data_IF_461347812360
#
_entry.id   IF_461347812360
#
_cell.length_a   1.000
_cell.length_b   1.000
_cell.length_c   1.000
_cell.angle_alpha   90.00
_cell.angle_beta   90.00
_cell.angle_gamma   90.00
#
_symmetry.space_group_name_H-M   'P 1'
#
loop_
_entity.id
_entity.type
_entity.pdbx_description
1 polymer ?
#
# COMPACT_ATOMS: atom_id res chain seq x y z
N UNK A 1 -49.05 68.95 41.44
CA UNK A 1 -46.92 69.17 41.68
C UNK A 1 -47.18 67.51 40.83
N UNK A 2 -46.32 67.25 39.79
CA UNK A 2 -45.83 66.53 39.37
C UNK A 2 -44.64 66.42 39.38
N UNK A 3 -43.37 65.58 40.30
CA UNK A 3 -42.17 65.47 40.81
C UNK A 3 -41.82 64.14 39.88
N UNK A 4 -41.25 64.62 38.68
CA UNK A 4 -40.20 63.63 37.76
C UNK A 4 -39.19 63.16 38.07
N UNK A 5 -39.50 61.90 38.42
CA UNK A 5 -37.94 61.10 38.94
C UNK A 5 -36.73 60.81 37.35
N UNK A 6 -35.61 61.70 37.62
CA UNK A 6 -34.69 61.59 36.79
C UNK A 6 -34.35 59.99 36.83
N UNK A 7 -34.21 58.94 36.16
CA UNK A 7 -33.52 57.56 36.38
C UNK A 7 -32.38 57.48 35.83
N UNK A 8 -31.08 58.22 35.95
CA UNK A 8 -29.74 57.80 35.43
C UNK A 8 -29.57 56.42 35.34
N UNK A 9 -29.49 55.82 33.49
CA UNK A 9 -29.12 54.89 33.59
C UNK A 9 -27.23 55.11 34.08
N UNK A 10 -26.68 54.63 34.60
CA UNK A 10 -25.24 54.29 34.89
C UNK A 10 -25.02 52.64 33.83
N UNK A 11 -24.74 53.24 32.95
CA UNK A 11 -23.92 52.40 31.56
C UNK A 11 -22.48 51.92 32.09
N UNK A 12 -22.02 50.56 33.08
CA UNK A 12 -21.44 50.08 33.16
C UNK A 12 -20.62 49.55 31.68
N UNK A 13 -19.79 50.33 30.85
CA UNK A 13 -19.11 49.71 30.08
C UNK A 13 -17.80 48.47 30.42
N UNK A 14 -18.26 47.20 31.01
CA UNK A 14 -17.27 46.56 31.17
C UNK A 14 -16.08 46.28 29.96
N UNK A 15 -14.91 47.08 29.98
CA UNK A 15 -14.16 47.20 29.36
C UNK A 15 -13.24 45.69 29.13
N UNK A 16 -13.36 44.09 28.91
CA UNK A 16 -12.91 43.36 29.22
C UNK A 16 -11.77 43.26 27.80
N UNK A 17 -10.34 43.55 28.45
CA UNK A 17 -9.32 43.58 28.18
C UNK A 17 -8.77 42.24 27.68
N UNK A 18 -9.16 41.71 26.50
CA UNK A 18 -9.11 40.47 25.73
C UNK A 18 -7.02 40.80 25.66
N UNK A 19 -6.39 39.86 26.91
CA UNK A 19 -5.36 39.95 26.42
C UNK A 19 -5.16 39.47 25.45
N UNK A 20 -4.53 39.41 24.07
CA UNK A 20 -4.38 38.51 23.10
C UNK A 20 -2.91 38.08 23.64
N UNK A 21 -2.81 37.15 24.26
CA UNK A 21 -1.38 36.31 24.28
C UNK A 21 -1.10 36.05 23.01
N UNK A 22 0.01 36.91 22.01
CA UNK A 22 0.45 36.31 20.87
C UNK A 22 1.82 34.97 21.30
N UNK A 23 1.61 34.41 21.69
CA UNK A 23 2.27 33.50 21.60
C UNK A 23 3.60 33.49 19.95
N UNK A 24 4.23 34.18 20.33
CA UNK A 24 5.67 34.24 19.06
C UNK A 24 6.19 32.93 19.51
N UNK A 25 5.88 31.93 18.76
CA UNK A 25 6.60 30.07 18.19
C UNK A 25 8.04 31.24 17.64
N UNK A 26 8.91 31.00 18.19
CA UNK A 26 10.28 30.87 17.87
C UNK A 26 10.81 29.50 16.82
N UNK A 27 10.81 30.00 15.98
CA UNK A 27 11.47 29.20 14.88
C UNK A 27 13.04 29.06 14.63
N UNK A 28 14.23 27.79 14.91
CA UNK A 28 15.20 27.51 14.63
C UNK A 28 15.33 26.50 13.38
N UNK A 29 16.09 27.05 12.71
CA UNK A 29 16.59 25.75 11.60
C UNK A 29 17.81 25.88 11.82
N UNK A 30 18.59 24.10 11.66
CA UNK A 30 19.90 24.20 11.08
C UNK A 30 20.04 22.79 9.90
N UNK A 31 21.14 22.89 9.38
CA UNK A 31 21.40 22.01 8.02
C UNK A 31 22.66 21.33 8.31
N UNK A 32 22.33 20.22 7.70
CA UNK A 32 23.48 19.40 8.05
C UNK A 32 23.89 18.52 6.82
N UNK A 33 25.09 18.21 6.16
CA UNK A 33 25.27 17.88 4.62
C UNK A 33 26.37 17.17 4.78
N UNK A 34 26.52 16.60 3.58
CA UNK A 34 27.60 15.68 3.58
C UNK A 34 27.67 14.70 2.17
N UNK A 35 28.28 14.54 1.27
CA UNK A 35 28.89 14.14 -0.23
C UNK A 35 29.89 13.22 -0.01
N UNK A 36 29.04 11.47 -0.68
CA UNK A 36 30.35 10.76 -0.25
C UNK A 36 30.45 10.17 -2.03
N UNK A 37 31.52 9.81 -2.55
CA UNK A 37 31.89 9.33 -3.89
C UNK A 37 31.40 8.10 -2.95
N UNK A 38 30.64 6.98 -4.62
CA UNK A 38 30.23 5.92 -4.27
C UNK A 38 31.13 5.12 -5.70
N UNK A 39 30.91 3.72 -5.81
CA UNK A 39 31.40 2.28 -6.55
C UNK A 39 29.90 1.81 -6.73
N UNK A 40 29.69 0.78 -7.47
CA UNK A 40 28.93 0.16 -8.13
C UNK A 40 27.95 -0.90 -6.74
N UNK A 41 28.81 -0.84 -5.93
CA UNK A 41 28.88 -2.23 -4.33
C UNK A 41 28.05 -0.73 -3.40
N UNK A 42 27.75 0.42 -3.07
CA UNK A 42 27.62 0.98 -2.30
C UNK A 42 26.32 0.97 -2.11
N UNK A 43 25.88 0.94 -0.55
CA UNK A 43 24.70 0.20 0.10
C UNK A 43 24.42 2.05 0.91
N UNK A 44 23.35 2.52 0.76
CA UNK A 44 22.72 3.49 1.28
C UNK A 44 22.14 3.25 2.04
N UNK A 45 21.66 3.66 4.02
CA UNK A 45 21.45 2.91 4.78
C UNK A 45 20.73 4.50 5.56
N UNK A 46 19.27 4.65 5.63
CA UNK A 46 18.57 5.76 6.01
C UNK A 46 18.02 5.49 7.29
N UNK A 47 18.05 6.03 8.45
CA UNK A 47 17.56 6.01 9.67
C UNK A 47 16.69 7.33 9.89
N UNK A 48 15.24 7.77 9.80
CA UNK A 48 14.97 8.84 10.49
C UNK A 48 13.32 8.75 11.24
N UNK A 49 13.05 9.64 11.66
CA UNK A 49 11.86 10.31 12.67
C UNK A 49 11.65 11.54 12.73
N UNK A 50 10.18 11.53 12.62
CA UNK A 50 9.21 12.94 12.78
C UNK A 50 10.40 13.63 11.39
N UNK A 51 9.73 13.26 10.00
CA UNK A 51 10.08 14.14 9.08
C UNK A 51 10.20 13.38 7.70
N UNK A 52 10.57 14.05 6.41
CA UNK A 52 10.10 13.32 5.47
C UNK A 52 11.73 12.82 5.08
N UNK A 53 11.75 11.39 3.90
CA UNK A 53 12.68 11.58 3.56
C UNK A 53 12.29 11.81 1.56
N UNK A 54 13.22 12.69 0.79
CA UNK A 54 12.93 12.59 -0.37
C UNK A 54 14.29 12.73 -1.22
N UNK A 55 13.87 11.38 -2.07
CA UNK A 55 15.07 10.44 -3.18
C UNK A 55 14.94 10.97 -4.39
N UNK A 56 15.87 12.13 -4.65
CA UNK A 56 15.83 11.75 -6.19
C UNK A 56 17.29 11.39 -6.65
N UNK A 57 17.05 11.03 -8.37
CA UNK A 57 18.14 10.41 -8.73
C UNK A 57 18.74 11.33 -9.75
N UNK A 58 20.21 11.32 -9.65
CA UNK A 58 21.24 11.72 -10.74
C UNK A 58 22.54 11.11 -11.25
N UNK A 59 22.86 11.39 -12.19
CA UNK A 59 24.07 10.71 -13.08
C UNK A 59 25.54 11.14 -12.71
N UNK A 60 25.79 11.30 -11.33
CA UNK A 60 26.67 11.28 -10.84
C UNK A 60 27.36 10.22 -9.43
N UNK A 61 28.55 9.50 -9.93
CA UNK A 61 28.80 9.12 -8.90
C UNK A 61 29.09 8.83 -7.61
N UNK A 62 28.14 9.59 -6.88
CA UNK A 62 28.39 10.26 -5.39
C UNK A 62 26.54 9.89 -4.71
N UNK A 63 26.84 9.97 -3.70
CA UNK A 63 25.62 10.21 -2.85
C UNK A 63 25.79 11.72 -1.97
N UNK A 64 24.72 13.04 -2.08
CA UNK A 64 24.31 13.91 -1.26
C UNK A 64 23.37 13.88 -0.17
N UNK A 65 23.63 13.94 0.93
CA UNK A 65 22.36 13.80 1.96
C UNK A 65 22.50 15.36 2.74
N UNK A 66 21.34 15.87 2.67
CA UNK A 66 21.30 16.92 3.09
C UNK A 66 20.05 16.83 4.30
N UNK A 67 20.08 17.06 5.43
CA UNK A 67 19.28 17.33 6.82
C UNK A 67 19.08 18.44 6.99
N UNK A 68 17.45 18.66 7.12
CA UNK A 68 17.44 20.04 7.40
C UNK A 68 16.20 20.07 8.92
N UNK A 69 16.40 20.08 9.93
CA UNK A 69 15.93 19.92 11.20
C UNK A 69 15.51 21.47 11.67
N UNK A 70 14.18 21.32 11.97
CA UNK A 70 13.48 22.05 12.12
C UNK A 70 12.99 22.55 13.31
N UNK A 71 12.82 23.21 14.11
CA UNK A 71 12.46 23.59 16.10
C UNK A 71 11.25 24.20 16.15
N UNK A 72 10.27 24.39 16.38
CA UNK A 72 9.02 25.21 17.44
C UNK A 72 8.90 25.33 18.52
N UNK A 73 9.31 26.07 19.35
CA UNK A 73 9.08 26.36 20.22
C UNK A 73 8.63 27.86 21.30
N UNK A 74 8.22 27.14 22.27
CA UNK A 74 7.78 29.09 23.06
C UNK A 74 8.67 30.00 23.15
N UNK A 75 9.60 29.49 23.00
CA UNK A 75 11.06 30.59 23.24
C UNK A 75 11.94 29.93 22.62
N UNK A 76 12.74 31.26 22.14
CA UNK A 76 14.29 30.55 21.48
C UNK A 76 15.39 29.89 22.47
N UNK A 77 15.37 29.86 23.80
CA UNK A 77 16.45 29.11 24.60
C UNK A 77 15.36 27.77 24.48
N UNK A 78 14.24 27.51 24.45
CA UNK A 78 13.94 26.14 24.40
C UNK A 78 13.84 25.29 23.31
N UNK A 79 14.04 25.92 22.24
CA UNK A 79 14.24 25.88 21.06
C UNK A 79 15.79 24.95 20.61
N UNK A 80 16.45 25.97 21.29
CA UNK A 80 18.14 25.54 21.68
C UNK A 80 18.47 24.75 21.82
N UNK A 81 17.39 23.86 23.24
CA UNK A 81 17.95 22.95 24.06
C UNK A 81 16.97 21.82 23.72
N UNK A 82 16.06 22.01 22.70
CA UNK A 82 15.60 20.77 21.91
C UNK A 82 16.07 20.28 20.79
N UNK A 83 16.77 21.41 19.77
CA UNK A 83 18.02 21.53 18.58
C UNK A 83 19.38 20.41 19.23
N UNK A 84 19.69 20.44 20.67
CA UNK A 84 20.77 19.78 20.93
C UNK A 84 20.66 18.34 21.50
N UNK A 85 19.29 17.83 21.74
CA UNK A 85 19.04 16.64 21.73
C UNK A 85 18.65 15.94 20.37
N UNK A 86 18.68 16.92 19.11
CA UNK A 86 18.63 16.24 17.87
C UNK A 86 19.86 15.97 17.46
N UNK A 87 20.37 14.66 17.19
CA UNK A 87 22.18 14.45 16.29
C UNK A 87 21.57 13.70 15.40
N UNK A 88 22.72 14.19 14.32
CA UNK A 88 22.63 13.92 12.82
C UNK A 88 23.39 13.16 12.58
N UNK A 89 24.04 11.72 11.88
CA UNK A 89 25.24 10.89 11.66
C UNK A 89 24.71 10.98 10.47
N UNK A 90 25.80 11.62 9.44
CA UNK A 90 26.04 10.86 8.21
C UNK A 90 27.70 11.03 8.10
N UNK A 91 27.80 9.33 7.59
CA UNK A 91 29.36 8.55 7.71
C UNK A 91 29.27 7.80 6.76
N UNK A 92 30.86 7.09 6.24
CA UNK A 92 30.87 6.50 5.40
C UNK A 92 31.47 5.29 6.07
N UNK A 93 31.47 3.82 5.80
CA UNK A 93 32.24 3.17 6.46
C UNK A 93 32.68 1.48 4.95
N UNK A 94 33.40 1.79 4.28
CA UNK A 94 33.45 0.93 3.30
C UNK A 94 32.79 1.56 2.03
N UNK A 95 31.73 0.73 1.78
CA UNK A 95 30.82 0.75 0.61
C UNK A 95 29.44 1.42 1.49
N UNK A 96 29.24 1.43 2.80
CA UNK A 96 28.43 1.83 3.56
C UNK A 96 28.25 2.91 3.67
N UNK A 97 27.38 4.02 3.32
CA UNK A 97 26.79 5.16 3.23
C UNK A 97 25.77 5.26 4.45
N UNK A 98 25.79 5.87 5.58
CA UNK A 98 24.67 5.81 6.66
C UNK A 98 24.20 7.53 6.97
N UNK A 99 22.89 7.89 6.99
CA UNK A 99 22.05 8.79 7.00
C UNK A 99 21.40 8.43 8.39
N UNK A 100 21.50 8.23 10.07
CA UNK A 100 20.75 8.64 11.03
C UNK A 100 20.43 9.51 11.82
N UNK A 101 19.38 10.06 12.08
CA UNK A 101 18.72 10.73 12.99
C UNK A 101 18.91 9.74 14.57
N UNK A 102 19.20 10.76 15.43
CA UNK A 102 19.59 10.12 16.77
C UNK A 102 18.75 10.77 17.62
N UNK A 103 17.79 10.76 18.78
CA UNK A 103 17.12 11.53 19.56
C UNK A 103 17.12 11.34 21.27
N UNK A 104 17.39 12.51 21.80
CA UNK A 104 17.66 12.19 23.06
C UNK A 104 16.88 12.86 24.22
N UNK A 105 16.24 11.85 24.87
CA UNK A 105 15.07 12.13 26.13
C UNK A 105 13.85 12.48 25.05
N UNK A 106 13.17 13.51 25.83
CA UNK A 106 11.68 13.74 25.76
C UNK A 106 11.62 15.13 25.33
N UNK A 107 10.42 15.02 24.25
CA UNK A 107 10.34 16.47 23.57
C UNK A 107 8.34 16.87 23.74
N UNK A 108 8.69 17.40 24.90
CA UNK A 108 6.80 18.39 25.49
C UNK A 108 7.15 19.83 25.12
N UNK A 109 5.45 19.90 24.27
CA UNK A 109 5.23 21.03 23.78
C UNK A 109 6.15 22.08 22.97
N UNK A 110 6.92 21.29 22.17
CA UNK A 110 7.47 21.24 20.75
C UNK A 110 7.37 20.88 19.54
N UNK A 111 7.05 21.27 18.64
CA UNK A 111 6.79 21.07 17.50
C UNK A 111 8.42 20.95 16.49
N UNK A 112 8.70 20.25 15.64
CA UNK A 112 10.15 19.63 15.14
C UNK A 112 9.57 18.80 14.00
N UNK A 113 10.63 18.99 12.92
CA UNK A 113 10.67 18.15 11.85
C UNK A 113 11.83 17.82 11.68
N UNK A 114 12.34 16.70 10.66
CA UNK A 114 13.74 16.58 10.46
C UNK A 114 13.61 15.71 9.11
N UNK A 115 13.76 16.70 7.82
CA UNK A 115 13.56 16.67 6.52
C UNK A 115 15.24 15.92 5.85
N UNK A 116 15.29 14.50 5.19
CA UNK A 116 16.57 14.48 4.83
C UNK A 116 15.65 14.33 3.09
N UNK A 117 16.95 15.43 2.19
CA UNK A 117 16.94 15.62 0.90
C UNK A 117 17.86 14.79 0.49
N UNK A 118 18.42 13.83 -0.53
CA UNK A 118 18.93 12.36 -0.62
C UNK A 118 19.24 12.84 -2.33
N UNK A 119 20.11 12.87 -2.98
CA UNK A 119 20.88 12.67 -4.32
C UNK A 119 21.45 11.32 -4.38
N UNK A 120 20.79 10.56 -5.40
CA UNK A 120 21.52 9.04 -5.28
C UNK A 120 21.43 8.85 -6.54
N UNK A 121 22.43 7.98 -7.39
CA UNK A 121 22.17 7.13 -8.34
C UNK A 121 21.35 5.85 -8.33
N UNK A 122 20.25 6.06 -8.82
CA UNK A 122 18.92 4.68 -9.01
C UNK A 122 19.49 3.24 -8.92
N UNK A 123 20.98 2.83 -9.49
CA UNK A 123 21.11 1.56 -9.51
C UNK A 123 21.96 1.00 -7.86
N UNK A 124 21.91 2.03 -6.97
CA UNK A 124 22.56 1.88 -5.91
C UNK A 124 21.41 0.70 -4.51
N UNK A 125 22.52 0.06 -3.63
CA UNK A 125 21.39 -0.81 -3.05
C UNK A 125 20.18 0.41 -1.88
N UNK A 126 19.41 0.50 -1.69
CA UNK A 126 19.08 1.19 -0.38
C UNK A 126 18.27 0.80 1.06
N UNK A 127 18.13 1.08 2.12
CA UNK A 127 17.85 0.18 3.00
C UNK A 127 17.35 1.49 3.81
N UNK A 128 15.94 2.12 4.00
CA UNK A 128 15.32 2.97 4.48
C UNK A 128 14.39 2.54 5.23
N UNK A 129 14.47 3.69 6.82
CA UNK A 129 13.40 3.48 7.48
C UNK A 129 13.05 4.84 8.14
N UNK A 130 11.55 5.07 8.03
CA UNK A 130 11.26 6.47 8.29
C UNK A 130 10.39 5.84 9.38
N UNK A 131 10.10 6.72 9.98
CA UNK A 131 8.95 6.84 11.28
C UNK A 131 8.13 8.42 11.23
N UNK A 132 7.07 8.67 11.00
CA UNK A 132 5.96 10.04 11.33
C UNK A 132 6.66 10.74 10.48
N UNK A 133 6.78 10.36 8.93
CA UNK A 133 6.55 11.34 8.31
C UNK A 133 6.83 10.35 6.67
N UNK A 134 6.74 11.11 5.24
CA UNK A 134 6.32 10.90 4.18
C UNK A 134 7.82 10.59 3.56
N UNK A 135 7.39 9.37 2.76
CA UNK A 135 8.71 8.98 1.40
C UNK A 135 8.35 9.14 0.00
N UNK A 136 9.81 10.07 -0.25
CA UNK A 136 9.66 9.86 -1.66
C UNK A 136 10.27 9.21 -2.63
N UNK A 137 10.12 8.37 -3.70
CA UNK A 137 11.75 7.92 -4.21
C UNK A 137 11.75 8.34 -5.68
N UNK A 138 12.06 8.67 -6.56
CA UNK A 138 11.90 8.79 -7.88
C UNK A 138 11.85 7.37 -8.48
N UNK A 139 13.03 6.99 -8.81
CA UNK A 139 13.50 5.68 -9.14
C UNK A 139 14.84 4.51 -8.25
N UNK A 140 14.62 3.32 -8.47
CA UNK A 140 15.28 2.64 -7.61
C UNK A 140 15.20 1.64 -8.62
N UNK A 141 16.34 0.91 -9.35
CA UNK A 141 17.04 -0.56 -10.58
C UNK A 141 17.77 -1.30 -9.47
N UNK A 142 17.94 -1.42 -8.24
CA UNK A 142 18.48 -2.27 -7.92
C UNK A 142 17.93 -2.75 -6.52
N UNK A 143 18.53 -4.03 -5.42
CA UNK A 143 18.00 -3.96 -4.50
C UNK A 143 17.53 -3.04 -2.96
N UNK A 144 16.33 -3.14 -2.80
CA UNK A 144 16.28 -2.44 -1.95
C UNK A 144 15.03 -3.13 -0.95
N UNK A 145 15.30 -2.23 0.83
CA UNK A 145 14.25 -2.62 1.56
C UNK A 145 14.11 -1.31 2.32
N UNK A 146 12.57 -1.09 2.32
CA UNK A 146 11.90 0.34 2.71
C UNK A 146 10.56 0.09 3.44
N UNK A 147 11.07 0.26 4.78
CA UNK A 147 9.71 0.51 5.92
C UNK A 147 9.39 1.99 6.26
N UNK A 148 8.23 1.88 5.98
CA UNK A 148 7.40 3.15 6.29
C UNK A 148 6.53 3.07 7.39
N UNK A 149 6.37 3.66 9.19
CA UNK A 149 5.46 3.94 9.54
C UNK A 149 4.80 5.23 10.22
N UNK A 150 3.61 5.04 10.34
CA UNK A 150 2.79 6.00 10.31
C UNK A 150 3.08 7.27 9.19
N UNK A 151 3.55 7.04 8.26
CA UNK A 151 3.67 7.78 6.82
C UNK A 151 3.17 7.35 5.63
N UNK A 152 2.95 8.07 4.64
CA UNK A 152 2.96 7.81 3.25
C UNK A 152 4.38 6.97 2.49
N UNK A 153 4.18 6.37 1.32
CA UNK A 153 5.32 5.93 0.61
C UNK A 153 4.75 6.45 -0.76
N UNK A 154 5.52 7.01 -1.38
CA UNK A 154 5.20 7.36 -2.51
C UNK A 154 6.34 7.68 -3.44
N UNK A 155 6.49 6.20 -4.82
CA UNK A 155 7.83 6.04 -5.64
C UNK A 155 6.82 5.89 -6.99
N UNK A 156 7.56 6.63 -7.75
CA UNK A 156 7.59 6.50 -8.93
C UNK A 156 7.85 5.20 -10.18
N UNK A 157 9.12 4.96 -10.19
CA UNK A 157 9.05 3.70 -10.67
C UNK A 157 10.24 2.53 -9.93
N UNK A 158 9.88 1.31 -9.87
CA UNK A 158 10.74 0.29 -9.51
C UNK A 158 11.00 -0.01 -10.47
N UNK A 159 12.48 -0.05 -10.88
CA UNK A 159 12.79 -0.44 -12.87
C UNK A 159 13.43 -1.76 -12.59
N UNK A 160 14.05 -2.21 -11.52
CA UNK A 160 14.78 -3.80 -11.25
C UNK A 160 14.41 -4.96 -12.30
N UNK A 161 15.31 -5.90 -12.17
CA UNK A 161 14.83 -6.82 -13.09
C UNK A 161 13.94 -7.26 -12.58
N UNK A 162 13.24 -7.83 -13.94
CA UNK A 162 12.02 -8.94 -14.12
C UNK A 162 11.86 -10.18 -13.70
N UNK A 163 12.85 -10.89 -12.89
CA UNK A 163 13.01 -12.78 -12.67
C UNK A 163 12.88 -12.62 -11.35
N UNK A 164 12.82 -12.30 -10.16
CA UNK A 164 12.53 -12.24 -8.64
C UNK A 164 12.80 -10.79 -8.06
N UNK A 165 12.31 -10.54 -6.94
CA UNK A 165 11.88 -9.69 -6.10
C UNK A 165 13.37 -8.92 -6.01
N UNK A 166 13.57 -7.85 -6.62
CA UNK A 166 14.73 -6.85 -6.49
C UNK A 166 14.40 -6.19 -4.79
N UNK A 167 13.59 -6.14 -3.92
CA UNK A 167 13.20 -5.30 -3.07
C UNK A 167 11.79 -5.87 -1.80
N UNK A 168 11.76 -5.26 -0.99
CA UNK A 168 10.64 -4.83 0.31
C UNK A 168 10.16 -4.16 0.52
N UNK A 169 8.93 -3.78 0.06
CA UNK A 169 8.30 -2.99 0.98
C UNK A 169 7.17 -2.96 2.16
N UNK A 170 7.54 -2.56 3.46
CA UNK A 170 7.32 -3.01 4.94
C UNK A 170 6.22 -1.36 4.67
N UNK A 171 4.63 -1.39 4.98
CA UNK A 171 4.45 -0.39 5.56
C UNK A 171 3.65 -0.81 7.06
N UNK A 172 3.17 -0.11 7.54
CA UNK A 172 2.22 0.17 8.98
C UNK A 172 1.59 1.63 8.64
N UNK A 173 0.28 1.26 9.37
CA UNK A 173 -0.58 2.30 9.62
C UNK A 173 -0.16 3.56 8.55
N UNK A 174 -0.23 3.18 7.48
CA UNK A 174 0.17 3.98 6.01
C UNK A 174 -0.99 4.38 5.12
N UNK A 175 -1.44 5.40 5.49
CA UNK A 175 -3.15 5.54 4.96
C UNK A 175 -3.36 6.21 3.19
N UNK A 176 -1.95 6.41 2.70
CA UNK A 176 -2.22 6.81 1.20
C UNK A 176 -0.64 6.50 0.44
N UNK A 177 -0.27 5.25 0.67
CA UNK A 177 1.03 5.26 -0.39
C UNK A 177 0.47 4.79 -1.50
N UNK A 178 1.46 4.89 -2.62
CA UNK A 178 1.55 5.19 -3.94
C UNK A 178 3.00 4.87 -4.77
N UNK A 179 2.95 3.50 -5.44
CA UNK A 179 4.00 3.11 -6.47
C UNK A 179 3.21 3.21 -7.94
N UNK A 180 3.90 4.09 -8.97
CA UNK A 180 3.52 4.11 -10.32
C UNK A 180 3.65 3.24 -11.06
N UNK A 181 4.54 2.56 -11.12
CA UNK A 181 4.94 1.30 -12.12
C UNK A 181 6.50 0.60 -11.31
N UNK A 182 5.82 -0.52 -11.37
CA UNK A 182 7.48 -1.67 -10.45
C UNK A 182 7.13 -2.93 -11.24
N UNK A 183 8.44 -3.20 -11.61
CA UNK A 183 9.09 -4.51 -12.12
C UNK A 183 8.40 -5.59 -11.17
N UNK A 184 9.17 -6.18 -10.26
CA UNK A 184 8.70 -7.29 -9.18
C UNK A 184 8.94 -6.39 -7.59
N UNK A 185 8.53 -6.86 -6.73
CA UNK A 185 8.07 -6.46 -5.65
C UNK A 185 7.43 -7.37 -4.82
N UNK A 186 8.17 -7.11 -3.24
CA UNK A 186 7.38 -8.16 -2.19
C UNK A 186 7.22 -6.76 -1.68
N UNK A 187 5.77 -7.09 -1.06
CA UNK A 187 5.00 -6.18 0.18
C UNK A 187 4.49 -6.95 1.32
N UNK A 188 5.17 -5.99 2.19
CA UNK A 188 4.25 -6.57 3.73
C UNK A 188 3.90 -5.24 4.32
N UNK A 189 2.00 -5.48 4.32
CA UNK A 189 0.80 -4.51 4.58
C UNK A 189 0.11 -4.60 5.76
N UNK A 190 0.52 -3.31 6.99
CA UNK A 190 -0.31 -3.80 7.85
C UNK A 190 -1.02 -2.51 8.42
N UNK A 191 -2.31 -2.63 8.34
CA UNK A 191 -3.12 -1.41 8.68
C UNK A 191 -2.99 -0.42 7.65
N UNK A 192 -2.82 -0.47 6.69
CA UNK A 192 -1.91 0.01 5.17
C UNK A 192 -3.47 0.30 4.19
N UNK A 193 -3.21 1.57 3.42
CA UNK A 193 -3.72 1.54 1.98
C UNK A 193 -2.42 1.92 1.26
N UNK A 194 -2.61 0.85 0.20
CA UNK A 194 -1.59 1.14 -1.16
C UNK A 194 -2.16 0.72 -2.25
N UNK A 195 -1.89 1.90 -3.46
CA UNK A 195 -2.56 2.05 -4.61
C UNK A 195 -0.83 1.79 -5.70
N UNK A 196 -1.13 0.67 -6.68
CA UNK A 196 -0.18 0.44 -7.71
C UNK A 196 -0.74 0.72 -8.74
N UNK A 197 0.36 1.40 -9.54
CA UNK A 197 -0.24 1.69 -11.33
C UNK A 197 -0.39 -0.02 -11.85
N UNK A 198 1.11 0.52 -13.22
CA UNK A 198 1.62 -1.05 -13.71
C UNK A 198 2.51 -1.87 -12.98
N UNK A 199 2.46 -2.82 -13.10
CA UNK A 199 3.09 -3.66 -11.77
C UNK A 199 3.61 -5.42 -13.39
N UNK A 200 4.79 -5.77 -13.08
CA UNK A 200 5.03 -7.18 -13.88
C UNK A 200 4.73 -8.23 -12.63
N UNK A 201 5.18 -7.66 -11.56
CA UNK A 201 4.82 -8.85 -10.41
C UNK A 201 4.48 -8.22 -9.02
N UNK A 202 3.45 -8.96 -8.32
CA UNK A 202 3.76 -8.87 -7.14
C UNK A 202 3.88 -9.41 -6.17
N UNK A 203 4.36 -10.09 -5.19
CA UNK A 203 4.05 -10.92 -4.44
C UNK A 203 3.48 -10.00 -2.95
N UNK A 204 2.70 -9.98 -2.09
CA UNK A 204 1.51 -9.73 -1.35
C UNK A 204 1.44 -10.55 -0.02
N UNK A 205 2.06 -10.09 1.43
CA UNK A 205 1.47 -10.08 2.70
C UNK A 205 0.72 -9.09 2.85
N UNK A 206 -0.51 -9.80 3.66
CA UNK A 206 -1.40 -8.31 3.71
C UNK A 206 -2.18 -8.39 5.28
N UNK A 207 -2.56 -7.59 5.89
CA UNK A 207 -3.25 -8.01 7.24
C UNK A 207 -4.13 -6.43 7.72
N UNK A 208 -5.52 -5.99 7.56
CA UNK A 208 -6.41 -4.99 7.59
C UNK A 208 -5.91 -3.92 7.03
N UNK A 209 -5.76 -3.96 5.72
CA UNK A 209 -4.96 -3.12 4.80
C UNK A 209 -6.08 -3.58 3.42
N UNK A 210 -5.95 -2.08 2.84
CA UNK A 210 -6.35 -2.19 0.98
C UNK A 210 -5.44 -2.01 0.09
N UNK A 211 -5.44 -3.05 -1.05
CA UNK A 211 -4.43 -2.93 -1.75
C UNK A 211 -5.33 -2.43 -3.14
N UNK A 212 -4.92 -1.65 -3.70
CA UNK A 212 -5.65 -1.06 -5.22
C UNK A 212 -4.18 -1.55 -6.48
N UNK A 213 -4.81 -2.20 -7.28
CA UNK A 213 -3.59 -2.21 -8.22
C UNK A 213 -4.37 -2.63 -9.63
N UNK A 214 -3.67 -0.96 -10.30
CA UNK A 214 -4.42 -1.05 -11.93
C UNK A 214 -4.15 -2.09 -13.10
N UNK A 215 -3.27 -2.25 -13.18
CA UNK A 215 -2.67 -3.69 -14.04
C UNK A 215 -1.57 -4.51 -13.32
N UNK A 216 -1.44 -5.92 -13.72
CA UNK A 216 -0.48 -6.91 -12.92
C UNK A 216 -0.07 -7.47 -14.05
N UNK A 217 0.86 -8.49 -14.16
CA UNK A 217 1.01 -9.38 -15.31
C UNK A 217 0.84 -10.76 -14.17
N UNK A 218 1.81 -10.76 -12.84
CA UNK A 218 1.56 -12.09 -11.78
C UNK A 218 1.11 -11.07 -10.20
N UNK A 219 0.05 -11.55 -9.90
CA UNK A 219 0.13 -11.33 -8.39
C UNK A 219 -0.28 -12.31 -7.36
N UNK A 220 0.46 -12.63 -6.41
CA UNK A 220 0.32 -13.17 -5.59
C UNK A 220 0.22 -12.95 -3.78
N UNK A 221 -0.94 -13.58 -3.63
CA UNK A 221 -1.20 -12.92 -2.27
C UNK A 221 -1.44 -13.62 -1.54
N UNK A 222 -1.37 -13.25 0.47
CA UNK A 222 -1.42 -14.01 1.22
C UNK A 222 -2.24 -12.65 2.21
N UNK A 223 -3.90 -12.85 2.78
CA UNK A 223 -4.41 -11.89 3.39
C UNK A 223 -4.99 -12.08 3.81
N UNK A 224 -5.23 -11.37 5.00
CA UNK A 224 -6.64 -11.55 6.17
C UNK A 224 -6.96 -9.70 6.36
N UNK A 225 -8.25 -9.99 6.72
CA UNK A 225 -8.71 -8.76 6.86
C UNK A 225 -8.69 -7.50 5.91
N UNK A 226 -8.30 -7.88 4.66
CA UNK A 226 -8.42 -6.90 3.49
C UNK A 226 -9.43 -6.71 2.57
N UNK A 227 -8.97 -5.25 1.84
CA UNK A 227 -9.82 -5.29 0.64
C UNK A 227 -8.78 -5.26 -0.83
N UNK A 228 -9.41 -5.92 -1.73
CA UNK A 228 -8.71 -5.78 -3.23
C UNK A 228 -9.17 -5.44 -3.97
N UNK A 229 -8.91 -4.12 -4.75
CA UNK A 229 -9.32 -3.95 -5.77
C UNK A 229 -8.19 -3.50 -7.09
N UNK A 230 -8.33 -4.88 -7.71
CA UNK A 230 -7.40 -4.52 -9.01
C UNK A 230 -8.31 -4.67 -10.46
N UNK A 231 -7.75 -3.88 -11.29
CA UNK A 231 -8.19 -3.70 -12.47
C UNK A 231 -7.80 -4.94 -13.42
N UNK A 232 -6.55 -4.83 -14.17
CA UNK A 232 -6.44 -5.77 -14.78
C UNK A 232 -5.49 -6.75 -14.54
N UNK A 233 -5.72 -8.13 -14.64
CA UNK A 233 -4.75 -9.05 -14.16
C UNK A 233 -4.68 -10.20 -15.08
N UNK A 234 -3.35 -10.84 -15.10
CA UNK A 234 -3.23 -11.57 -15.89
C UNK A 234 -2.67 -12.97 -15.45
N UNK A 235 -2.26 -13.37 -14.27
CA UNK A 235 -2.61 -14.53 -13.48
C UNK A 235 -2.44 -14.04 -12.18
N UNK A 236 -3.32 -14.48 -11.16
CA UNK A 236 -3.84 -13.90 -9.74
C UNK A 236 -3.78 -15.73 -9.50
N UNK A 237 -3.16 -14.92 -7.90
CA UNK A 237 -3.34 -16.45 -7.09
C UNK A 237 -3.46 -15.53 -5.32
N UNK A 238 -4.12 -16.05 -4.97
CA UNK A 238 -4.58 -15.61 -3.13
C UNK A 238 -5.32 -16.96 -2.30
N UNK A 239 -4.47 -16.78 -1.21
CA UNK A 239 -4.92 -17.49 0.05
C UNK A 239 -5.55 -16.37 0.70
N UNK A 240 -6.87 -16.35 1.66
CA UNK A 240 -7.46 -14.99 1.80
C UNK A 240 -8.09 -15.40 2.42
N UNK A 241 -8.32 -14.86 3.86
CA UNK A 241 -9.57 -15.01 4.93
C UNK A 241 -10.05 -13.28 5.27
N UNK A 242 -11.44 -13.63 5.23
CA UNK A 242 -11.97 -12.62 5.84
C UNK A 242 -11.69 -11.07 5.05
N UNK A 243 -12.01 -11.27 3.71
CA UNK A 243 -11.32 -10.28 3.03
C UNK A 243 -12.76 -10.15 1.36
N UNK A 244 -12.24 -8.69 0.57
CA UNK A 244 -13.21 -8.63 -0.52
C UNK A 244 -12.57 -8.67 -1.13
N UNK A 245 -12.52 -9.15 -2.39
CA UNK A 245 -11.64 -9.38 -3.89
C UNK A 245 -12.66 -8.55 -4.88
N UNK A 246 -12.48 -7.59 -5.63
CA UNK A 246 -12.76 -7.00 -6.88
C UNK A 246 -11.97 -6.87 -8.09
N UNK A 247 -12.44 -7.62 -9.08
CA UNK A 247 -11.17 -7.79 -10.34
C UNK A 247 -12.14 -7.18 -11.64
N UNK A 248 -11.99 -6.16 -12.02
CA UNK A 248 -12.00 -5.92 -13.49
C UNK A 248 -11.95 -6.94 -14.66
N UNK A 249 -10.87 -7.25 -14.65
CA UNK A 249 -10.43 -8.01 -15.69
C UNK A 249 -9.45 -9.24 -15.42
N UNK A 250 -9.95 -10.64 -15.28
CA UNK A 250 -8.84 -12.07 -15.18
C UNK A 250 -8.43 -12.20 -16.73
N UNK A 251 -7.26 -12.03 -17.21
CA UNK A 251 -7.04 -12.80 -18.16
C UNK A 251 -6.72 -14.24 -19.03
N UNK A 252 -5.77 -14.79 -18.09
CA UNK A 252 -5.55 -15.84 -18.22
C UNK A 252 -5.61 -17.08 -16.63
N UNK A 253 -5.38 -16.71 -15.70
CA UNK A 253 -5.34 -17.50 -14.64
C UNK A 253 -5.96 -17.17 -13.28
N UNK A 254 -6.35 -17.72 -12.71
CA UNK A 254 -7.47 -17.03 -11.24
C UNK A 254 -7.19 -18.25 -10.43
N UNK A 255 -6.58 -18.33 -9.32
CA UNK A 255 -6.46 -19.23 -8.36
C UNK A 255 -6.56 -18.96 -6.80
N UNK A 256 -7.97 -18.86 -6.24
CA UNK A 256 -8.47 -18.67 -5.39
C UNK A 256 -8.77 -19.14 -3.87
N UNK A 257 -7.95 -19.40 -3.13
CA UNK A 257 -8.19 -20.32 -1.55
C UNK A 257 -8.68 -19.38 -0.53
N UNK A 258 -9.86 -19.07 -0.17
CA UNK A 258 -10.62 -18.19 0.49
C UNK A 258 -11.76 -18.88 1.51
N UNK A 259 -11.65 -18.02 2.62
CA UNK A 259 -12.60 -18.13 3.42
C UNK A 259 -13.52 -16.89 4.33
N UNK A 260 -14.75 -16.75 4.19
CA UNK A 260 -15.06 -15.41 4.53
C UNK A 260 -14.69 -14.43 3.64
N UNK A 261 -14.66 -14.25 2.17
CA UNK A 261 -14.16 -13.79 1.57
C UNK A 261 -15.41 -13.74 0.60
N UNK A 262 -15.87 -12.80 -0.11
CA UNK A 262 -16.81 -12.55 -1.18
C UNK A 262 -15.07 -12.30 -2.67
N UNK A 263 -15.67 -12.88 -3.29
CA UNK A 263 -14.98 -12.44 -4.47
C UNK A 263 -16.19 -12.15 -6.03
N UNK A 264 -15.84 -10.77 -6.53
CA UNK A 264 -16.17 -10.41 -7.27
C UNK A 264 -15.04 -10.43 -8.40
N UNK A 265 -15.37 -11.05 -10.06
CA UNK A 265 -14.82 -10.61 -11.05
C UNK A 265 -15.66 -10.25 -12.52
N UNK A 266 -15.50 -9.03 -12.35
CA UNK A 266 -16.40 -8.76 -13.65
C UNK A 266 -16.44 -9.09 -15.14
N UNK A 267 -15.30 -9.12 -15.38
CA UNK A 267 -15.04 -9.78 -16.49
C UNK A 267 -13.82 -11.05 -17.04
N UNK A 268 -14.04 -12.34 -17.09
CA UNK A 268 -13.12 -13.22 -17.54
C UNK A 268 -12.45 -13.13 -19.18
N UNK A 269 -10.88 -13.34 -19.26
CA UNK A 269 -11.40 -12.91 -21.05
C UNK A 269 -11.38 -14.50 -21.96
N UNK A 270 -11.79 -14.01 -22.96
CA UNK A 270 -12.30 -15.44 -23.43
C UNK A 270 -11.08 -16.02 -23.75
N UNK A 271 -9.89 -15.83 -23.77
CA UNK A 271 -8.70 -16.47 -24.00
C UNK A 271 -7.73 -16.99 -22.46
N UNK A 272 -9.16 -17.41 -21.66
CA UNK A 272 -8.39 -17.77 -20.14
C UNK A 272 -8.08 -19.34 -20.47
N UNK A 273 -7.14 -19.17 -19.62
CA UNK A 273 -6.43 -20.83 -19.40
C UNK A 273 -7.20 -21.95 -18.19
N UNK A 274 -7.08 -21.38 -17.20
CA UNK A 274 -7.91 -21.47 -15.80
C UNK A 274 -8.39 -20.94 -14.77
N UNK A 275 -9.25 -21.46 -14.51
CA UNK A 275 -10.02 -20.79 -13.51
C UNK A 275 -10.17 -22.29 -12.26
N UNK A 276 -9.31 -21.92 -10.91
CA UNK A 276 -9.28 -22.76 -9.58
C UNK A 276 -9.68 -22.17 -8.60
N UNK A 277 -11.00 -22.31 -7.73
CA UNK A 277 -11.22 -21.90 -6.46
C UNK A 277 -11.96 -22.67 -5.62
N UNK A 278 -11.42 -22.66 -4.20
CA UNK A 278 -11.48 -23.44 -3.09
C UNK A 278 -12.43 -22.10 -1.92
N UNK A 279 -13.78 -22.36 -1.81
CA UNK A 279 -14.13 -21.32 -1.28
C UNK A 279 -15.09 -21.85 -0.07
N UNK A 280 -14.97 -21.21 1.29
CA UNK A 280 -15.88 -21.44 2.15
C UNK A 280 -16.62 -19.79 2.86
N UNK A 281 -17.68 -19.80 2.91
CA UNK A 281 -18.62 -18.86 3.57
C UNK A 281 -18.16 -17.55 2.98
N UNK A 282 -18.46 -17.55 1.81
CA UNK A 282 -18.28 -16.51 1.18
C UNK A 282 -19.23 -16.74 -0.31
N UNK A 283 -19.41 -15.26 -1.31
CA UNK A 283 -20.16 -15.73 -2.64
C UNK A 283 -18.85 -15.34 -3.35
N UNK A 284 -19.20 -15.92 -4.53
CA UNK A 284 -18.22 -16.04 -5.98
C UNK A 284 -18.95 -15.39 -7.09
N UNK A 285 -18.59 -14.60 -7.88
CA UNK A 285 -19.42 -14.18 -9.02
C UNK A 285 -18.21 -14.04 -10.56
N UNK A 286 -18.37 -14.54 -11.42
CA UNK A 286 -17.93 -14.56 -12.18
C UNK A 286 -18.25 -14.47 -13.62
N UNK A 287 -17.87 -13.02 -14.18
CA UNK A 287 -18.29 -12.66 -15.49
C UNK A 287 -17.44 -13.41 -16.83
N UNK A 288 -18.25 -14.33 -16.98
CA UNK A 288 -17.79 -15.40 -18.37
C UNK A 288 -18.55 -14.82 -19.51
N UNK A 289 -18.16 -14.63 -20.58
CA UNK A 289 -18.99 -14.32 -21.70
C UNK A 289 -19.61 -15.44 -22.45
N UNK A 290 -21.14 -15.80 -22.63
CA UNK A 290 -21.82 -17.07 -22.96
C UNK A 290 -20.88 -17.45 -24.16
N UNK A 291 -20.17 -17.58 -25.01
CA UNK A 291 -19.93 -17.89 -26.27
C UNK A 291 -18.35 -18.70 -26.13
N UNK A 292 -18.34 -18.12 -24.68
CA UNK A 292 -16.69 -19.40 -24.63
C UNK A 292 -17.08 -20.95 -24.23
N UNK A 293 -16.46 -21.53 -24.61
CA UNK A 293 -15.89 -22.90 -24.20
C UNK A 293 -15.16 -23.55 -23.43
N UNK A 294 -15.54 -24.04 -21.89
CA UNK A 294 -14.55 -24.29 -21.17
C UNK A 294 -15.12 -25.52 -20.52
N UNK A 295 -14.24 -26.54 -19.82
CA UNK A 295 -14.40 -27.87 -19.07
C UNK A 295 -14.73 -27.01 -17.81
N UNK A 296 -15.93 -27.64 -17.35
CA UNK A 296 -16.51 -27.57 -15.90
C UNK A 296 -16.22 -28.63 -14.65
N UNK A 297 -15.82 -28.40 -13.55
CA UNK A 297 -15.88 -29.24 -12.69
C UNK A 297 -16.49 -28.31 -11.69
N UNK A 298 -18.00 -28.11 -11.12
CA UNK A 298 -17.94 -27.43 -9.61
C UNK A 298 -18.75 -27.97 -9.26
N UNK A 299 -18.31 -27.71 -7.52
CA UNK A 299 -19.43 -28.74 -6.53
C UNK A 299 -19.29 -27.59 -5.38
N UNK A 300 -20.56 -27.73 -4.92
CA UNK A 300 -21.05 -27.04 -3.97
C UNK A 300 -21.59 -27.67 -3.01
N UNK A 301 -21.53 -27.57 -1.17
CA UNK A 301 -21.89 -28.41 -0.28
C UNK A 301 -23.27 -27.29 0.36
N UNK A 302 -23.72 -27.03 0.75
CA UNK A 302 -25.15 -26.35 1.77
C UNK A 302 -24.70 -25.20 0.62
N UNK A 303 -24.97 -24.86 -0.65
CA UNK A 303 -24.73 -24.00 -1.44
C UNK A 303 -25.35 -24.21 -2.66
N UNK A 304 -25.69 -22.81 -3.27
CA UNK A 304 -25.89 -23.16 -4.89
C UNK A 304 -24.73 -22.92 -5.85
N UNK A 305 -25.18 -23.48 -6.98
CA UNK A 305 -24.03 -23.01 -7.88
C UNK A 305 -25.03 -22.69 -8.99
N UNK A 306 -25.00 -21.35 -9.47
CA UNK A 306 -25.55 -21.27 -11.06
C UNK A 306 -24.56 -21.13 -12.40
N UNK A 307 -24.84 -21.85 -13.10
CA UNK A 307 -24.37 -22.16 -14.31
C UNK A 307 -24.64 -22.06 -15.28
N UNK A 308 -24.13 -21.77 -16.65
CA UNK A 308 -24.66 -21.36 -17.89
C UNK A 308 -25.40 -22.83 -18.00
N UNK A 309 -26.22 -22.64 -19.56
CA UNK A 309 -27.03 -23.69 -19.36
C UNK A 309 -26.31 -24.38 -20.69
N UNK A 310 -26.03 -25.29 -20.86
CA UNK A 310 -25.38 -26.38 -21.71
C UNK A 310 -25.85 -28.06 -21.54
N UNK A 311 -26.19 -28.46 -23.27
CA UNK A 311 -26.38 -29.48 -23.15
C UNK A 311 -25.71 -31.17 -23.14
N UNK A 312 -24.07 -30.57 -22.51
CA UNK A 312 -22.85 -31.26 -22.50
C UNK A 312 -22.01 -31.30 -21.23
N UNK A 313 -23.47 -30.58 -20.85
CA UNK A 313 -23.29 -30.49 -18.98
C UNK A 313 -23.95 -31.59 -18.05
N UNK A 314 -23.04 -32.29 -17.04
CA UNK A 314 -23.88 -33.41 -16.38
C UNK A 314 -24.05 -32.79 -15.22
N UNK A 315 -25.23 -33.43 -14.37
CA UNK A 315 -25.92 -32.68 -13.05
C UNK A 315 -25.76 -33.75 -11.91
N UNK A 316 -25.71 -33.90 -10.48
CA UNK A 316 -25.69 -34.16 -9.64
C UNK A 316 -26.10 -33.48 -8.37
N UNK A 317 -28.01 -33.57 -7.77
CA UNK A 317 -28.34 -32.88 -7.01
C UNK A 317 -28.66 -33.42 -5.70
N UNK A 318 -27.99 -33.42 -4.67
CA UNK A 318 -28.46 -34.43 -3.23
C UNK A 318 -28.91 -33.07 -2.46
N UNK A 319 -29.90 -33.78 -1.13
CA UNK A 319 -29.95 -32.80 -0.19
C UNK A 319 -28.61 -31.27 0.12
N UNK A 320 -27.64 -31.86 0.09
CA UNK A 320 -26.79 -30.95 0.73
C UNK A 320 -25.74 -30.71 -0.22
N UNK A 321 -25.54 -31.19 -1.58
CA UNK A 321 -24.56 -31.42 -2.33
C UNK A 321 -25.08 -30.90 -3.65
N UNK A 322 -24.49 -30.25 -4.81
CA UNK A 322 -24.85 -30.62 -5.85
C UNK A 322 -23.25 -30.13 -6.81
N UNK A 323 -23.38 -31.13 -7.77
CA UNK A 323 -22.02 -30.97 -8.57
C UNK A 323 -22.24 -30.94 -10.36
N UNK A 324 -21.93 -30.21 -10.90
CA UNK A 324 -21.42 -29.84 -11.87
C UNK A 324 -20.62 -30.75 -12.97
N UNK A 325 -20.92 -31.08 -14.04
CA UNK A 325 -19.61 -30.99 -14.69
C UNK A 325 -19.65 -31.54 -16.32
N UNK A 326 -18.46 -31.30 -17.18
CA UNK A 326 -18.76 -31.56 -18.34
C UNK A 326 -18.11 -30.44 -19.39
N UNK A 327 -18.60 -30.07 -20.47
CA UNK A 327 -18.50 -29.07 -21.42
C UNK A 327 -19.69 -27.88 -21.36
N UNK A 328 -19.12 -26.76 -21.16
CA UNK A 328 -20.25 -25.55 -21.31
C UNK A 328 -19.34 -24.72 -22.55
N UNK A 329 -20.13 -24.42 -23.48
CA UNK A 329 -20.48 -24.22 -24.61
C UNK A 329 -20.05 -25.33 -25.99
N UNK A 330 -19.82 -24.96 -27.36
CA UNK A 330 -20.13 -25.95 -28.07
C UNK A 330 -18.91 -26.48 -28.85
N UNK A 331 -17.12 -25.80 -28.47
CA UNK A 331 -16.36 -26.34 -28.65
C UNK A 331 -15.57 -27.50 -27.99
N UNK A 332 -15.83 -28.81 -28.44
CA UNK A 332 -15.42 -29.83 -27.90
C UNK A 332 -13.73 -29.81 -28.06
N UNK A 333 -13.06 -29.03 -28.52
CA UNK A 333 -11.13 -28.66 -28.15
C UNK A 333 -11.13 -27.60 -27.50
N UNK A 334 -12.12 -27.15 -26.42
CA UNK A 334 -11.59 -26.52 -25.67
C UNK A 334 -10.84 -27.10 -24.60
N UNK A 335 -10.20 -26.15 -24.22
CA UNK A 335 -8.93 -26.79 -23.04
C UNK A 335 -8.75 -26.03 -21.66
N UNK A 336 -9.49 -24.51 -22.03
CA UNK A 336 -10.12 -23.81 -20.79
C UNK A 336 -10.30 -24.39 -19.75
N UNK A 337 -10.13 -24.63 -18.35
CA UNK A 337 -10.78 -25.25 -16.94
C UNK A 337 -11.06 -24.09 -15.78
N UNK A 338 -12.62 -24.66 -15.68
CA UNK A 338 -13.01 -23.86 -14.39
C UNK A 338 -13.36 -25.18 -13.66
N UNK A 339 -12.45 -25.06 -12.39
CA UNK A 339 -13.08 -26.13 -11.22
C UNK A 339 -13.25 -25.03 -9.90
N UNK A 340 -14.09 -25.88 -8.96
CA UNK A 340 -14.47 -24.89 -7.99
C UNK A 340 -15.21 -25.52 -7.07
N UNK A 341 -14.88 -25.85 -5.77
CA UNK A 341 -15.13 -26.12 -4.65
C UNK A 341 -15.86 -25.13 -3.86
N UNK A 342 -16.88 -25.09 -3.63
CA UNK A 342 -17.31 -24.11 -2.68
C UNK A 342 -18.23 -24.55 -0.95
N UNK A 343 -17.90 -24.36 -0.04
CA UNK A 343 -18.88 -24.69 1.42
C UNK A 343 -19.23 -23.51 1.93
N UNK A 344 -21.17 -23.38 1.84
CA UNK A 344 -21.91 -22.62 2.49
C UNK A 344 -21.46 -21.01 2.01
N UNK A 345 -21.08 -20.88 0.33
CA UNK A 345 -21.36 -20.07 -0.32
C UNK A 345 -21.56 -19.97 -1.79
N UNK A 346 -22.20 -19.25 -2.22
CA UNK A 346 -23.13 -19.32 -3.32
C UNK A 346 -22.39 -18.38 -4.53
N UNK A 347 -22.00 -19.76 -5.63
CA UNK A 347 -21.18 -19.01 -6.87
C UNK A 347 -21.88 -19.01 -8.33
N UNK A 348 -21.66 -18.29 -8.63
CA UNK A 348 -22.38 -17.33 -10.02
C UNK A 348 -21.29 -17.24 -11.19
N UNK A 349 -21.83 -18.20 -11.96
CA UNK A 349 -20.90 -18.10 -13.53
C UNK A 349 -21.99 -17.29 -14.72
N UNK A 350 -21.94 -16.36 -14.57
CA UNK A 350 -22.63 -15.36 -15.71
C UNK A 350 -22.26 -14.58 -17.26
#
# INVERSE_FOLDING_TARGET
MKTKLFYQLFLLVFFQLIFVVTINAEEITKKVQETFTTSDNSVVNLENKYGDIDIENWDKNSVQIEVFIKVEASSASKAEEVMKKISISLTKSGDDIFGKTDLEGSFSNVEFSITYKVKMPKNLVLNLENKFGDVFINELSNKFNVTVKYGALKINMLSGDNTKPYGVINLQYSKSSRIDNCNYIKLDLSYSKLSIGDANAIISSSKYSKLGVKSANLMVADSKYDSYKIGTVNAFKTTSAYADIEIELVKQILKLETKYTNTGVEKISNDFKKIEIVNSYGSINLGIDPTVSYKLNAEAQYANVNVPESKNLSKIKETTRTKYWGLVGEDNSAKATIDIETKYGNVDLN
#
